data_IF_672172004183
#
_entry.id   IF_672172004183
#
_cell.length_a   1.000
_cell.length_b   1.000
_cell.length_c   1.000
_cell.angle_alpha   90.00
_cell.angle_beta   90.00
_cell.angle_gamma   90.00
#
_symmetry.space_group_name_H-M   'P 1'
#
loop_
_entity.id
_entity.type
_entity.pdbx_description
1 polymer ?
#
# COMPACT_ATOMS: atom_id res chain seq x y z
N UNK A 1 -7.41 31.70 34.09
CA UNK A 1 -8.37 30.97 33.98
C UNK A 1 -7.77 30.06 32.54
N UNK A 2 -7.03 28.80 33.26
CA UNK A 2 -6.66 27.71 32.16
C UNK A 2 -7.58 27.49 31.03
N UNK A 3 -6.91 27.60 29.67
CA UNK A 3 -7.76 26.99 28.86
C UNK A 3 -7.29 25.47 29.13
N UNK A 4 -8.63 25.07 28.75
CA UNK A 4 -8.72 23.84 28.89
C UNK A 4 -7.73 22.74 28.05
N UNK A 5 -6.45 21.84 28.14
CA UNK A 5 -5.49 21.76 27.07
C UNK A 5 -6.67 20.55 26.36
N UNK A 6 -6.90 20.83 25.00
CA UNK A 6 -7.66 19.90 24.37
C UNK A 6 -6.78 18.89 23.84
N UNK A 7 -6.49 17.61 24.89
CA UNK A 7 -6.34 16.02 24.61
C UNK A 7 -6.64 15.49 22.85
N UNK A 8 -6.10 16.03 21.56
CA UNK A 8 -5.84 15.23 20.67
C UNK A 8 -6.20 13.84 20.82
N UNK A 9 -6.99 13.04 20.57
CA UNK A 9 -7.27 11.81 20.28
C UNK A 9 -6.31 11.13 19.71
N UNK A 10 -4.94 10.38 19.94
CA UNK A 10 -4.22 9.82 19.16
C UNK A 10 -4.75 9.22 17.98
N UNK A 11 -4.73 9.75 16.69
CA UNK A 11 -5.02 8.80 15.40
C UNK A 11 -4.11 7.54 15.53
N UNK A 12 -3.07 7.76 16.07
CA UNK A 12 -2.24 6.69 15.95
C UNK A 12 -2.48 5.08 16.51
N UNK A 13 -2.27 4.38 16.33
CA UNK A 13 -1.90 2.95 17.23
C UNK A 13 -1.13 3.03 18.68
N UNK A 14 -1.36 2.97 19.61
CA UNK A 14 -0.10 2.54 20.55
C UNK A 14 0.76 1.33 19.72
N UNK A 15 1.72 1.30 20.81
CA UNK A 15 2.88 0.47 20.30
C UNK A 15 2.27 -1.36 20.34
N UNK A 16 1.57 -1.14 21.42
CA UNK A 16 0.96 -2.71 21.43
C UNK A 16 -0.29 -2.84 20.40
N UNK A 17 -1.16 -2.34 20.08
CA UNK A 17 -1.76 -1.91 19.32
C UNK A 17 -1.53 -2.40 17.79
N UNK A 18 0.01 -1.55 17.77
CA UNK A 18 0.23 -1.87 16.43
C UNK A 18 1.19 -3.39 16.16
N UNK A 19 1.74 -3.69 17.63
CA UNK A 19 2.52 -5.42 17.66
C UNK A 19 1.13 -6.11 17.17
N UNK A 20 -0.26 -6.15 18.11
CA UNK A 20 -1.35 -6.75 17.69
C UNK A 20 -1.54 -7.09 16.20
N UNK A 21 -1.68 -5.76 15.61
CA UNK A 21 -2.25 -5.74 14.21
C UNK A 21 -1.37 -6.99 13.34
N UNK A 22 0.37 -6.21 13.57
CA UNK A 22 1.21 -7.07 13.15
C UNK A 22 0.97 -8.63 13.63
N UNK A 23 0.79 -9.46 14.30
CA UNK A 23 0.62 -10.64 14.77
C UNK A 23 -0.15 -11.38 14.07
N UNK A 24 -1.59 -10.62 13.77
CA UNK A 24 -3.14 -10.77 13.87
C UNK A 24 -2.39 -11.00 11.99
N UNK A 25 -1.36 -10.35 11.43
CA UNK A 25 -1.18 -10.93 9.70
C UNK A 25 -0.47 -11.67 10.23
N UNK A 26 0.40 -11.95 10.25
CA UNK A 26 1.19 -13.38 10.72
C UNK A 26 0.56 -14.39 10.95
N UNK A 27 -0.96 -14.79 11.83
CA UNK A 27 -1.75 -15.58 11.81
C UNK A 27 -2.40 -15.94 11.04
N UNK A 28 -2.91 -15.06 10.03
CA UNK A 28 -3.65 -14.99 9.00
C UNK A 28 -3.06 -15.27 7.69
N UNK A 29 -1.11 -14.83 7.41
CA UNK A 29 -0.68 -15.47 6.76
C UNK A 29 -0.70 -17.20 6.85
N UNK A 30 -0.40 -17.32 8.36
CA UNK A 30 -0.36 -18.84 8.42
C UNK A 30 -1.80 -20.09 8.45
N UNK A 31 -2.73 -18.97 8.44
CA UNK A 31 -3.72 -19.68 8.15
C UNK A 31 -3.86 -19.84 6.83
N UNK A 32 -3.71 -18.75 5.85
CA UNK A 32 -3.40 -19.27 4.37
C UNK A 32 -2.46 -20.13 3.85
N UNK A 33 -1.33 -20.25 4.53
CA UNK A 33 -0.30 -21.25 4.10
C UNK A 33 -1.46 -22.58 4.42
N UNK A 34 -1.67 -22.97 5.91
CA UNK A 34 -2.43 -24.12 6.38
C UNK A 34 -3.71 -24.57 5.14
N UNK A 35 -4.05 -23.38 5.10
CA UNK A 35 -5.32 -23.90 3.93
C UNK A 35 -5.30 -24.23 2.64
N UNK A 36 -3.46 -23.91 2.16
CA UNK A 36 -3.21 -23.98 0.94
C UNK A 36 -2.60 -25.45 0.92
N UNK A 37 -2.06 -26.18 2.08
CA UNK A 37 -1.44 -27.26 2.02
C UNK A 37 -0.20 -27.43 2.70
N UNK A 38 0.28 -26.30 2.83
CA UNK A 38 1.96 -25.95 3.86
C UNK A 38 1.88 -26.44 5.04
N UNK A 39 3.05 -27.08 5.77
CA UNK A 39 3.57 -27.41 6.61
C UNK A 39 3.53 -25.94 7.23
N UNK A 40 3.56 -25.89 9.06
CA UNK A 40 3.38 -25.12 10.14
C UNK A 40 4.38 -23.98 10.10
N UNK A 41 5.61 -24.19 9.07
CA UNK A 41 6.28 -23.55 9.00
C UNK A 41 6.89 -22.68 7.44
N UNK A 42 5.70 -22.24 7.50
CA UNK A 42 6.07 -21.68 6.01
C UNK A 42 6.84 -20.12 6.25
N UNK A 43 8.09 -20.33 4.87
CA UNK A 43 9.28 -19.52 5.08
C UNK A 43 8.89 -18.34 5.06
N UNK A 44 8.19 -17.35 6.30
CA UNK A 44 8.06 -15.77 6.23
C UNK A 44 9.57 -15.48 6.24
N UNK A 45 10.03 -14.71 5.26
CA UNK A 45 10.89 -13.85 4.99
C UNK A 45 10.72 -12.36 5.29
N UNK A 46 10.98 -11.66 7.03
CA UNK A 46 10.95 -10.73 7.66
C UNK A 46 11.29 -9.61 6.54
N UNK A 47 12.26 -9.54 5.37
CA UNK A 47 12.64 -8.45 4.54
C UNK A 47 11.83 -8.50 3.32
N UNK A 48 11.68 -9.81 2.86
CA UNK A 48 10.57 -9.96 1.82
C UNK A 48 9.31 -9.29 1.90
N UNK A 49 9.37 -8.81 0.55
CA UNK A 49 7.48 -8.72 0.48
C UNK A 49 6.31 -9.93 0.52
N UNK A 50 7.09 -11.34 0.62
CA UNK A 50 6.95 -12.40 0.35
C UNK A 50 6.28 -13.18 1.83
N UNK A 51 4.96 -13.32 1.59
CA UNK A 51 4.21 -13.41 3.31
C UNK A 51 4.24 -15.21 3.48
N UNK A 52 3.85 -15.18 1.89
CA UNK A 52 3.47 -17.09 1.55
C UNK A 52 4.16 -17.30 0.15
N UNK A 53 5.36 -18.48 0.28
CA UNK A 53 5.24 -19.45 -0.72
C UNK A 53 4.40 -20.46 -1.12
N UNK A 54 3.66 -20.72 -1.76
CA UNK A 54 2.64 -22.06 -2.41
C UNK A 54 4.09 -23.37 -3.05
N UNK A 55 3.21 -24.07 -2.26
CA UNK A 55 3.69 -25.00 -2.89
C UNK A 55 3.99 -25.92 -4.46
N UNK A 56 3.86 -24.65 -5.50
CA UNK A 56 4.18 -24.71 -7.09
C UNK A 56 5.51 -23.67 -6.95
N UNK A 57 5.99 -22.97 -5.67
CA UNK A 57 6.96 -21.95 -5.44
C UNK A 57 6.77 -19.91 -5.73
N UNK A 58 5.14 -20.75 -6.14
CA UNK A 58 4.61 -18.87 -6.65
C UNK A 58 4.40 -18.02 -5.13
N UNK A 59 4.40 -16.75 -5.19
CA UNK A 59 4.81 -16.31 -3.92
C UNK A 59 3.55 -15.27 -3.60
N UNK A 60 2.62 -14.93 -2.35
CA UNK A 60 1.97 -14.49 -2.36
C UNK A 60 2.14 -13.63 -1.34
N UNK A 61 1.19 -12.11 -1.83
CA UNK A 61 1.39 -11.24 -0.76
C UNK A 61 0.25 -10.84 -0.09
N UNK A 62 0.01 -11.72 1.50
CA UNK A 62 -1.20 -11.92 1.58
C UNK A 62 -1.47 -10.51 2.82
N UNK A 63 -2.53 -10.06 2.85
CA UNK A 63 -2.95 -8.90 3.44
C UNK A 63 -4.69 -8.95 3.94
N UNK A 64 -4.69 -8.87 5.11
CA UNK A 64 -6.02 -8.90 6.34
C UNK A 64 -6.20 -7.11 6.77
N UNK A 65 -6.97 -7.16 7.76
CA UNK A 65 -7.45 -6.01 8.46
C UNK A 65 -8.51 -5.47 7.84
N UNK A 66 -9.36 -4.66 8.72
CA UNK A 66 -11.01 -4.41 8.27
C UNK A 66 -10.77 -2.83 7.31
N UNK A 67 -9.70 -1.89 7.44
CA UNK A 67 -9.93 -0.54 7.35
C UNK A 67 -8.95 -0.36 6.42
N UNK A 68 -7.55 -0.59 6.39
CA UNK A 68 -6.83 -0.09 5.14
C UNK A 68 -5.37 -1.12 5.04
N UNK A 69 -4.56 -1.21 4.11
CA UNK A 69 -3.15 -1.62 4.17
C UNK A 69 -2.38 -0.50 3.82
N UNK A 70 -1.22 -0.69 4.95
CA UNK A 70 -0.12 0.33 4.66
C UNK A 70 0.74 -0.85 3.49
N UNK A 71 0.71 -0.64 2.39
CA UNK A 71 1.40 -0.78 0.93
C UNK A 71 3.15 -0.84 1.09
N UNK A 72 3.39 0.51 1.93
CA UNK A 72 4.78 0.50 1.93
C UNK A 72 4.78 1.79 3.30
N UNK A 73 5.82 2.22 3.82
CA UNK A 73 6.14 3.18 4.34
C UNK A 73 7.93 2.83 3.89
N UNK A 74 8.44 4.07 3.37
CA UNK A 74 9.84 3.90 2.70
C UNK A 74 10.29 5.79 3.23
N UNK A 75 11.70 5.14 3.79
CA UNK A 75 12.17 6.80 3.38
C UNK A 75 13.12 6.87 2.46
N UNK A 76 14.12 8.07 2.47
CA UNK A 76 14.65 8.28 1.31
C UNK A 76 15.68 7.34 0.57
N UNK A 77 16.62 6.44 1.49
CA UNK A 77 17.55 5.86 1.19
C UNK A 77 16.65 4.28 0.06
N UNK A 78 15.25 4.16 0.22
CA UNK A 78 15.02 3.47 -0.71
C UNK A 78 14.31 3.15 -2.24
N UNK A 79 14.65 4.91 -2.22
CA UNK A 79 14.26 5.71 -3.40
C UNK A 79 15.76 6.02 -4.10
N UNK A 80 16.78 5.96 -3.16
CA UNK A 80 17.96 6.35 -3.88
C UNK A 80 18.45 5.05 -4.40
N UNK A 81 18.22 4.16 -3.24
CA UNK A 81 19.27 2.72 -3.68
C UNK A 81 18.27 0.99 -4.33
N UNK A 82 17.16 1.67 -4.27
CA UNK A 82 15.73 0.30 -5.31
C UNK A 82 15.70 1.01 -6.73
N UNK A 83 16.92 0.17 -7.20
CA UNK A 83 17.00 0.42 -9.21
C UNK A 83 15.63 0.41 -9.76
N UNK A 84 14.11 -0.43 -9.72
CA UNK A 84 12.99 -0.22 -9.71
C UNK A 84 12.51 1.49 -9.80
N UNK A 85 12.44 1.92 -8.47
CA UNK A 85 12.40 3.05 -8.57
C UNK A 85 13.20 3.88 -8.98
N UNK A 86 14.47 4.15 -9.44
CA UNK A 86 15.24 4.94 -10.11
C UNK A 86 14.92 5.08 -11.55
N UNK A 87 15.00 3.64 -12.22
CA UNK A 87 14.42 3.68 -13.61
C UNK A 87 13.00 3.86 -13.95
N UNK A 88 12.01 4.60 -13.02
CA UNK A 88 10.94 4.54 -12.89
C UNK A 88 10.44 5.88 -13.88
N UNK A 89 11.26 6.26 -14.96
CA UNK A 89 11.14 7.77 -15.31
C UNK A 89 11.03 8.89 -14.10
N UNK A 90 11.66 8.93 -13.58
CA UNK A 90 11.65 10.45 -12.62
C UNK A 90 10.23 10.53 -11.36
N UNK A 91 9.63 8.97 -11.57
CA UNK A 91 8.56 8.83 -10.34
C UNK A 91 9.70 8.70 -9.07
N UNK A 92 10.66 7.52 -8.94
CA UNK A 92 11.24 7.52 -7.85
C UNK A 92 12.44 9.38 -7.36
N UNK A 93 12.48 9.96 -8.27
CA UNK A 93 13.23 11.03 -8.42
C UNK A 93 11.82 11.68 -7.20
N UNK A 94 11.10 12.24 -7.77
CA UNK A 94 9.53 12.81 -7.42
C UNK A 94 9.63 12.41 -6.15
N UNK A 95 9.36 11.35 -5.60
CA UNK A 95 9.82 11.14 -3.89
C UNK A 95 10.59 11.14 -3.24
N UNK A 96 11.48 10.96 -3.35
CA UNK A 96 13.03 11.69 -3.05
C UNK A 96 13.05 13.28 -2.34
N UNK A 97 12.48 13.74 -4.10
CA UNK A 97 11.98 15.40 -3.72
C UNK A 97 11.57 15.70 -2.36
N UNK A 98 10.02 14.75 -2.67
CA UNK A 98 9.11 15.02 -1.73
C UNK A 98 9.47 14.77 -0.20
N UNK A 99 10.51 14.00 -0.29
CA UNK A 99 11.06 14.08 1.38
C UNK A 99 12.20 14.73 1.24
N UNK A 100 12.61 15.54 0.51
CA UNK A 100 13.97 16.76 0.46
C UNK A 100 13.42 18.01 0.51
N UNK A 101 11.80 18.03 0.43
CA UNK A 101 10.78 18.97 0.99
C UNK A 101 10.91 19.80 2.60
N UNK A 102 11.02 18.40 3.38
CA UNK A 102 11.24 18.81 4.77
C UNK A 102 12.16 18.83 5.18
N UNK A 103 12.71 19.58 6.15
CA UNK A 103 14.23 20.04 6.55
C UNK A 103 14.36 18.64 7.50
N UNK A 104 16.09 18.59 7.67
CA UNK A 104 16.33 17.28 7.79
C UNK A 104 15.87 16.76 9.25
N UNK A 105 15.56 17.65 10.21
CA UNK A 105 15.12 17.08 11.87
C UNK A 105 13.98 17.51 11.79
N UNK A 106 13.04 16.26 12.58
CA UNK A 106 11.76 17.10 13.33
C UNK A 106 11.34 18.10 14.04
N UNK A 107 12.28 18.78 14.57
CA UNK A 107 12.51 19.96 15.82
C UNK A 107 12.19 21.18 14.74
N UNK A 108 13.01 21.20 13.74
CA UNK A 108 13.12 22.33 12.48
C UNK A 108 11.90 22.32 11.84
N UNK A 109 11.20 20.87 11.32
CA UNK A 109 9.75 21.04 10.98
C UNK A 109 8.75 21.50 11.70
N UNK A 110 9.07 21.08 13.27
CA UNK A 110 7.75 21.68 14.35
C UNK A 110 7.51 23.35 14.30
N UNK A 111 8.91 23.88 13.94
CA UNK A 111 9.04 25.21 14.04
C UNK A 111 8.68 26.18 12.89
N UNK A 112 8.41 25.34 11.79
CA UNK A 112 8.13 25.38 10.35
C UNK A 112 7.24 24.88 9.46
N UNK A 113 5.93 24.53 9.82
CA UNK A 113 5.35 23.88 9.27
C UNK A 113 4.94 23.96 7.49
N UNK A 114 4.51 25.17 7.63
CA UNK A 114 3.96 26.27 6.55
C UNK A 114 5.12 25.77 5.53
N UNK A 115 6.40 26.35 5.53
CA UNK A 115 7.55 26.31 4.66
C UNK A 115 7.26 24.85 3.60
N UNK A 116 7.56 24.04 4.86
CA UNK A 116 8.05 22.55 4.32
C UNK A 116 6.68 22.36 3.43
N UNK A 117 5.19 22.42 3.97
CA UNK A 117 4.50 21.76 3.53
C UNK A 117 4.31 22.74 2.04
N UNK A 118 4.42 23.81 1.93
CA UNK A 118 4.22 24.56 1.16
C UNK A 118 5.33 23.93 -0.17
N UNK A 119 6.45 23.78 -0.30
CA UNK A 119 7.77 23.11 -0.71
C UNK A 119 6.93 21.61 -1.39
N UNK A 120 6.54 20.85 -0.30
CA UNK A 120 6.07 19.78 -0.74
C UNK A 120 4.70 19.78 -2.56
N UNK A 121 4.28 20.97 -1.84
CA UNK A 121 3.11 20.75 -3.44
C UNK A 121 3.47 20.72 -4.66
N UNK A 122 4.84 21.57 -5.40
CA UNK A 122 5.41 21.82 -6.12
C UNK A 122 5.60 19.77 -6.91
N UNK A 123 6.21 19.16 -5.62
CA UNK A 123 6.57 17.83 -6.17
C UNK A 123 5.35 16.92 -6.02
N UNK A 124 4.51 16.93 -5.05
CA UNK A 124 3.38 16.30 -5.20
C UNK A 124 2.35 16.62 -6.43
N UNK A 125 2.13 17.92 -7.15
CA UNK A 125 1.67 18.14 -8.19
C UNK A 125 2.25 17.31 -9.65
N UNK A 126 3.54 17.53 -9.54
CA UNK A 126 4.80 16.71 -10.69
C UNK A 126 4.36 15.42 -10.56
N UNK A 127 4.14 14.42 -9.12
CA UNK A 127 3.99 13.16 -9.03
C UNK A 127 2.92 12.89 -9.51
N UNK A 128 1.29 13.63 -8.98
CA UNK A 128 0.31 13.50 -9.62
C UNK A 128 0.18 13.70 -11.04
N UNK A 129 0.81 14.62 -11.75
CA UNK A 129 0.41 14.35 -13.13
C UNK A 129 1.47 13.21 -13.80
N UNK A 130 2.55 12.88 -13.07
CA UNK A 130 3.66 11.89 -13.46
C UNK A 130 2.53 10.44 -13.31
N UNK A 131 2.24 10.55 -12.38
CA UNK A 131 1.34 9.38 -12.27
C UNK A 131 0.06 8.79 -12.61
N UNK A 132 -0.76 9.97 -13.76
CA UNK A 132 -1.99 9.98 -14.10
C UNK A 132 -1.84 9.49 -15.34
N UNK A 133 -0.67 9.16 -16.06
CA UNK A 133 0.06 8.43 -17.21
C UNK A 133 -0.41 6.72 -17.17
N UNK A 134 -1.29 6.37 -17.29
CA UNK A 134 -1.77 4.78 -17.37
C UNK A 134 -0.11 4.31 -17.42
N UNK A 135 0.71 4.13 -18.26
CA UNK A 135 2.02 3.30 -18.15
C UNK A 135 2.59 3.32 -16.56
N UNK A 136 2.64 4.35 -16.39
CA UNK A 136 3.42 4.83 -15.38
C UNK A 136 2.81 4.67 -13.90
N UNK A 137 1.53 4.66 -14.04
CA UNK A 137 0.95 4.08 -12.55
C UNK A 137 0.67 2.65 -12.70
N UNK A 138 0.76 1.68 -13.68
CA UNK A 138 0.79 0.60 -13.90
C UNK A 138 2.12 -0.29 -13.08
N UNK A 139 3.47 0.77 -13.94
CA UNK A 139 4.35 0.68 -13.37
C UNK A 139 4.92 0.45 -11.97
N UNK A 140 4.18 2.09 -11.14
CA UNK A 140 4.36 2.23 -10.04
C UNK A 140 3.54 1.11 -9.35
N UNK A 141 2.36 0.84 -9.24
CA UNK A 141 1.59 -0.20 -8.21
C UNK A 141 2.21 -1.77 -8.82
N UNK A 142 3.15 -1.84 -9.84
CA UNK A 142 3.28 -3.26 -9.99
C UNK A 142 4.97 -3.38 -8.94
N UNK A 143 5.68 -2.51 -9.12
CA UNK A 143 6.70 -2.67 -8.09
C UNK A 143 6.04 -2.21 -6.71
N UNK A 144 5.19 -1.30 -6.12
CA UNK A 144 4.50 -1.13 -4.98
C UNK A 144 3.88 -2.01 -4.35
N UNK A 145 2.67 -2.90 -5.00
CA UNK A 145 2.00 -3.93 -4.77
C UNK A 145 3.10 -5.38 -4.26
N UNK A 146 3.47 -5.43 -6.22
CA UNK A 146 4.52 -7.07 -6.32
C UNK A 146 5.63 -6.58 -6.28
N UNK A 147 6.11 -5.90 -5.82
CA UNK A 147 7.56 -5.74 -5.46
C UNK A 147 8.51 -5.90 -7.01
N UNK A 148 7.55 -5.46 -8.72
CA UNK A 148 7.88 -5.52 -9.28
C UNK A 148 8.18 -6.83 -10.37
N UNK A 149 7.30 -7.68 -9.92
CA UNK A 149 6.87 -9.05 -10.41
C UNK A 149 7.10 -9.96 -9.54
N UNK A 150 8.10 -10.11 -8.87
CA UNK A 150 8.46 -10.74 -7.60
C UNK A 150 7.48 -11.58 -6.72
N UNK A 151 6.18 -10.86 -6.76
CA UNK A 151 4.64 -11.40 -6.21
C UNK A 151 3.92 -11.73 -6.76
N UNK A 152 3.45 -13.23 -7.10
CA UNK A 152 2.46 -13.48 -7.62
C UNK A 152 1.15 -13.58 -7.72
N UNK A 153 0.73 -13.32 -6.56
CA UNK A 153 -1.00 -12.91 -5.99
C UNK A 153 -0.93 -12.37 -4.93
N UNK A 154 -2.03 -11.49 -5.23
CA UNK A 154 -2.37 -10.76 -3.99
C UNK A 154 -3.37 -11.53 -3.60
N UNK A 155 -3.38 -12.23 -2.26
CA UNK A 155 -4.47 -13.06 -1.08
C UNK A 155 -4.78 -12.21 -0.08
N UNK A 156 -6.05 -11.66 -0.19
CA UNK A 156 -6.76 -11.35 0.57
C UNK A 156 -7.87 -12.06 1.64
N UNK A 157 -7.43 -11.96 3.00
CA UNK A 157 -8.50 -12.36 4.06
C UNK A 157 -9.61 -11.38 3.95
N UNK A 158 -10.98 -11.61 3.59
CA UNK A 158 -12.38 -10.73 3.92
C UNK A 158 -13.37 -11.65 4.05
N UNK A 159 -14.28 -11.26 5.12
CA UNK A 159 -15.15 -12.07 5.61
C UNK A 159 -15.11 -13.53 5.76
N UNK A 160 -13.51 -13.96 6.20
CA UNK A 160 -13.54 -15.12 6.77
C UNK A 160 -12.97 -15.93 5.68
N UNK A 161 -12.85 -15.52 4.41
CA UNK A 161 -12.44 -16.40 3.20
C UNK A 161 -11.21 -15.44 2.47
N UNK A 162 -10.08 -16.34 2.00
CA UNK A 162 -8.77 -15.72 1.28
C UNK A 162 -9.40 -15.88 0.30
N UNK A 163 -8.92 -14.89 -0.59
CA UNK A 163 -9.84 -14.40 -2.11
C UNK A 163 -8.06 -13.80 -2.89
N UNK A 164 -7.82 -14.85 -3.89
CA UNK A 164 -6.13 -15.12 -4.64
C UNK A 164 -6.88 -14.59 -5.54
N UNK A 165 -5.96 -13.66 -6.22
CA UNK A 165 -5.63 -12.77 -7.66
C UNK A 165 -4.63 -12.86 -7.88
N UNK A 166 -4.30 -13.36 -9.55
CA UNK A 166 -2.94 -12.88 -9.46
C UNK A 166 -2.80 -11.47 -10.39
N UNK A 167 -1.54 -11.19 -9.80
CA UNK A 167 -0.83 -9.80 -10.13
C UNK A 167 -1.22 -9.03 -11.02
N UNK A 168 -0.72 -9.68 -12.31
CA UNK A 168 -1.57 -8.80 -13.70
C UNK A 168 -2.73 -8.59 -13.96
N UNK A 169 -3.63 -9.15 -13.07
CA UNK A 169 -4.85 -9.14 -13.19
C UNK A 169 -4.91 -7.61 -12.38
N UNK A 170 -5.01 -7.71 -10.75
CA UNK A 170 -5.45 -6.47 -10.24
C UNK A 170 -4.11 -5.05 -10.54
N UNK A 171 -3.19 -5.17 -11.15
CA UNK A 171 -2.47 -4.58 -11.65
C UNK A 171 -3.24 -3.46 -13.02
N UNK A 172 -3.76 -4.62 -14.14
CA UNK A 172 -5.02 -4.44 -15.22
C UNK A 172 -5.69 -3.20 -14.10
N UNK A 173 -6.24 -4.10 -13.50
CA UNK A 173 -7.70 -3.48 -12.95
C UNK A 173 -7.59 -1.98 -12.39
N UNK A 174 -6.38 -2.10 -11.58
CA UNK A 174 -6.48 -0.69 -11.21
C UNK A 174 -5.46 0.34 -11.84
N UNK A 175 -4.96 -0.06 -12.72
CA UNK A 175 -4.45 0.83 -13.61
C UNK A 175 -5.41 1.67 -14.28
N UNK A 176 -6.20 0.57 -14.90
CA UNK A 176 -7.30 1.75 -16.22
C UNK A 176 -8.01 1.94 -15.50
N UNK A 177 -8.89 1.67 -14.41
CA UNK A 177 -10.10 2.26 -13.51
C UNK A 177 -9.56 3.57 -12.55
N UNK A 178 -8.55 3.16 -12.04
CA UNK A 178 -8.16 4.52 -11.26
C UNK A 178 -7.86 6.05 -11.82
N UNK A 179 -8.57 7.02 -11.33
CA UNK A 179 -8.14 8.88 -11.50
C UNK A 179 -6.63 8.87 -10.58
N UNK A 180 -6.20 9.33 -11.18
CA UNK A 180 -4.51 10.12 -10.28
C UNK A 180 -5.26 11.74 -9.79
N UNK A 181 -5.44 12.27 -8.63
CA UNK A 181 -5.50 13.91 -8.38
C UNK A 181 -4.41 14.05 -6.89
N UNK A 182 -4.64 15.08 -6.62
CA UNK A 182 -3.87 15.74 -5.48
C UNK A 182 -4.99 16.11 -4.42
N UNK A 183 -5.02 16.00 -3.26
CA UNK A 183 -5.40 16.15 -2.35
C UNK A 183 -5.93 18.03 -1.99
N UNK A 184 -6.99 18.02 -1.85
CA UNK A 184 -7.51 19.78 -1.65
C UNK A 184 -7.72 19.92 0.32
N UNK A 185 -6.91 20.83 0.02
CA UNK A 185 -7.91 21.72 1.38
C UNK A 185 -8.53 22.23 1.44
N UNK A 186 -9.76 21.86 2.34
CA UNK A 186 -11.23 21.63 2.60
C UNK A 186 -11.75 22.75 3.92
N UNK A 187 -10.76 23.15 4.83
CA UNK A 187 -11.22 23.88 6.36
C UNK A 187 -9.73 24.63 5.91
N UNK A 188 -10.10 25.81 7.12
CA UNK A 188 -9.26 26.79 7.03
C UNK A 188 -7.79 26.30 7.75
N UNK A 189 -6.67 26.46 7.06
CA UNK A 189 -5.21 26.12 7.49
C UNK A 189 -5.12 24.95 7.01
N UNK A 190 -5.47 24.05 6.29
CA UNK A 190 -5.40 22.95 5.48
C UNK A 190 -4.60 23.57 3.94
N UNK A 191 -3.42 22.96 3.80
CA UNK A 191 -3.04 23.21 2.57
C UNK A 191 -3.26 22.23 1.52
N UNK A 192 -3.08 22.70 0.49
CA UNK A 192 -3.87 21.76 -0.53
C UNK A 192 -2.09 20.78 -1.20
N UNK A 193 -2.76 19.89 -1.66
CA UNK A 193 -1.61 18.90 -2.32
C UNK A 193 -0.51 18.07 -1.47
N UNK A 194 -1.53 18.00 -0.42
CA UNK A 194 0.01 17.31 0.45
C UNK A 194 -0.25 15.47 0.28
N UNK A 195 -1.28 15.16 -0.95
CA UNK A 195 -1.07 13.91 -1.16
C UNK A 195 -1.49 13.79 -2.48
N UNK A 196 -1.02 12.63 -3.00
CA UNK A 196 -1.16 12.46 -4.30
C UNK A 196 -2.55 11.32 -3.77
N UNK A 197 -3.60 10.99 -4.76
CA UNK A 197 -4.98 10.29 -4.29
C UNK A 197 -5.06 9.61 -5.55
N UNK A 198 -5.11 8.09 -5.40
CA UNK A 198 -5.73 7.16 -6.56
C UNK A 198 -7.33 7.15 -6.67
N UNK A 199 -8.29 7.23 -6.87
CA UNK A 199 -9.66 7.31 -6.88
C UNK A 199 -10.05 6.07 -8.04
N UNK A 200 -11.26 5.80 -7.37
CA UNK A 200 -12.66 5.58 -8.16
C UNK A 200 -13.91 5.78 -8.09
N UNK A 201 -14.47 6.32 -9.02
CA UNK A 201 -15.67 6.78 -9.58
C UNK A 201 -15.96 7.82 -8.42
N UNK A 202 -14.80 8.74 -8.22
CA UNK A 202 -14.71 9.61 -7.39
C UNK A 202 -14.17 9.45 -5.77
N UNK A 203 -14.22 8.34 -5.61
CA UNK A 203 -13.92 7.48 -4.22
C UNK A 203 -12.56 7.53 -3.64
N UNK A 204 -12.02 7.74 -2.59
CA UNK A 204 -10.22 7.76 -2.88
C UNK A 204 -10.64 6.40 -2.09
N UNK A 205 -9.40 5.13 -2.92
CA UNK A 205 -8.95 3.71 -3.07
C UNK A 205 -7.74 4.17 -2.19
N UNK A 206 -6.45 4.59 -2.39
CA UNK A 206 -4.96 5.05 -2.66
C UNK A 206 -4.58 6.04 -1.87
N UNK A 207 -3.52 6.24 -1.19
CA UNK A 207 -3.22 7.61 -0.74
C UNK A 207 -1.83 7.51 -0.50
N UNK A 208 -1.16 8.20 -1.76
CA UNK A 208 0.26 8.44 -0.81
C UNK A 208 0.80 9.86 -0.47
N UNK A 209 1.38 9.78 0.70
CA UNK A 209 1.40 10.90 1.93
C UNK A 209 2.24 11.08 2.14
N UNK A 210 3.38 12.16 2.71
CA UNK A 210 4.57 12.31 3.92
C UNK A 210 4.14 12.27 5.05
N UNK A 211 4.43 10.88 5.92
CA UNK A 211 4.89 10.88 7.25
C UNK A 211 5.78 11.70 7.89
N UNK A 212 4.83 12.53 8.79
CA UNK A 212 5.72 13.96 9.44
C UNK A 212 5.33 14.25 11.07
N UNK A 213 4.55 12.68 11.55
CA UNK A 213 3.79 13.00 12.57
C UNK A 213 4.48 12.82 14.23
N UNK A 214 5.97 12.29 13.68
CA UNK A 214 6.67 11.96 14.84
C UNK A 214 8.02 11.70 14.94
N UNK A 215 9.04 12.24 15.58
CA UNK A 215 10.91 11.98 15.22
C UNK A 215 10.89 10.18 14.69
N UNK A 216 9.98 9.63 15.05
CA UNK A 216 10.12 8.25 14.68
C UNK A 216 10.35 7.93 13.38
N UNK A 217 8.56 8.37 12.86
CA UNK A 217 8.70 8.28 11.71
C UNK A 217 8.38 9.75 10.89
N UNK A 218 9.34 10.21 10.55
CA UNK A 218 9.63 11.05 10.06
C UNK A 218 10.42 11.15 8.99
N UNK A 219 10.23 12.03 7.47
CA UNK A 219 10.34 11.89 6.40
C UNK A 219 10.37 10.49 5.81
N UNK A 220 9.46 9.81 5.81
CA UNK A 220 8.99 8.50 4.91
C UNK A 220 7.74 8.98 4.16
N UNK A 221 7.65 8.46 3.04
CA UNK A 221 6.79 8.92 2.09
C UNK A 221 5.72 6.81 2.29
N UNK A 222 4.22 7.23 3.24
CA UNK A 222 3.77 6.16 3.25
C UNK A 222 2.68 6.22 1.95
N UNK A 223 2.25 5.02 1.56
CA UNK A 223 1.25 4.57 0.58
C UNK A 223 0.44 3.76 1.11
N UNK A 224 -1.19 3.81 1.49
CA UNK A 224 -1.92 3.68 2.11
C UNK A 224 -2.86 2.91 0.79
N UNK A 225 -3.58 1.83 1.27
CA UNK A 225 -5.33 1.38 0.59
C UNK A 225 -6.27 1.22 1.13
N UNK A 226 -7.45 1.92 1.21
CA UNK A 226 -8.50 1.40 1.62
C UNK A 226 -9.15 0.07 1.22
N UNK A 227 -9.16 -1.09 2.15
CA UNK A 227 -9.03 -2.18 1.86
C UNK A 227 -10.88 -2.48 1.09
N UNK A 228 -11.98 -1.86 2.05
CA UNK A 228 -12.83 -2.14 1.37
C UNK A 228 -13.47 -1.84 0.15
N UNK A 229 -12.90 -0.57 -0.18
CA UNK A 229 -12.62 0.17 -1.35
C UNK A 229 -11.87 -0.39 -2.67
N UNK A 230 -11.18 -1.12 -2.19
CA UNK A 230 -10.23 -2.42 -2.73
C UNK A 230 -10.78 -2.92 -3.31
N UNK A 231 -11.36 -3.65 -2.38
CA UNK A 231 -12.43 -5.20 -2.57
C UNK A 231 -13.70 -4.88 -3.12
N UNK A 232 -13.88 -3.77 -3.41
CA UNK A 232 -15.25 -3.08 -3.90
C UNK A 232 -14.68 -3.44 -6.02
N UNK A 233 -13.88 -2.99 -5.80
CA UNK A 233 -13.22 -2.75 -7.55
C UNK A 233 -13.07 -4.44 -7.82
N UNK A 234 -12.02 -5.05 -7.15
CA UNK A 234 -11.05 -6.17 -7.45
C UNK A 234 -12.88 -7.17 -7.47
N UNK A 235 -13.10 -7.20 -6.84
CA UNK A 235 -14.83 -8.13 -6.78
C UNK A 235 -15.56 -7.82 -8.27
N UNK A 236 -15.62 -6.33 -8.65
CA UNK A 236 -16.74 -5.87 -9.36
C UNK A 236 -16.18 -5.92 -11.02
N UNK A 237 -14.24 -6.13 -10.74
CA UNK A 237 -13.99 -5.94 -12.22
C UNK A 237 -13.02 -7.41 -12.83
N UNK A 238 -12.89 -8.43 -11.59
CA UNK A 238 -12.14 -9.40 -11.63
C UNK A 238 -13.40 -10.99 -11.14
N UNK A 239 -13.70 -11.61 -11.73
CA UNK A 239 -15.07 -12.49 -11.55
C UNK A 239 -14.50 -13.28 -11.00
N UNK A 240 -14.87 -14.20 -9.60
CA UNK A 240 -14.66 -15.20 -9.16
C UNK A 240 -14.36 -16.62 -10.25
N UNK A 241 -13.63 -17.16 -10.50
CA UNK A 241 -13.58 -18.16 -11.32
C UNK A 241 -13.54 -20.28 -10.74
N UNK A 242 -13.31 -19.82 -9.66
CA UNK A 242 -13.05 -21.11 -9.37
C UNK A 242 -12.57 -21.42 -7.51
N UNK A 243 -13.35 -22.00 -6.51
CA UNK A 243 -13.41 -22.36 -5.37
C UNK A 243 -12.37 -23.80 -5.44
N UNK A 244 -11.01 -23.37 -4.44
CA UNK A 244 -10.22 -24.44 -3.98
C UNK A 244 -10.25 -25.11 -3.09
N UNK A 245 -11.38 -24.64 -1.91
CA UNK A 245 -11.24 -25.14 -1.03
C UNK A 245 -12.68 -24.48 -0.29
N UNK A 246 -13.33 -24.60 1.08
CA UNK A 246 -13.86 -23.86 1.60
C UNK A 246 -13.46 -22.71 2.35
N UNK A 247 -12.09 -21.94 2.61
CA UNK A 247 -11.65 -21.36 2.57
C UNK A 247 -11.08 -20.45 1.90
N UNK A 248 -10.86 -20.74 0.67
CA UNK A 248 -9.71 -20.26 -0.79
C UNK A 248 -10.76 -20.27 -1.70
N UNK A 249 -11.05 -19.04 -2.40
CA UNK A 249 -11.56 -18.41 -3.44
C UNK A 249 -10.76 -18.09 -4.30
N UNK A 250 -10.43 -18.33 -5.85
CA UNK A 250 -9.73 -17.74 -7.10
C UNK A 250 -10.57 -16.79 -8.05
N UNK A 251 -9.69 -16.45 -8.31
CA UNK A 251 -10.17 -14.77 -9.21
C UNK A 251 -9.43 -15.00 -10.22
N UNK A 252 -10.20 -14.49 -11.74
CA UNK A 252 -9.76 -14.05 -12.75
C UNK A 252 -9.16 -14.91 -13.77
N UNK A 253 -7.51 -14.89 -13.80
CA UNK A 253 -6.63 -16.11 -14.64
C UNK A 253 -5.46 -16.70 -13.28
N UNK A 254 -6.00 -16.53 -12.35
CA UNK A 254 -4.88 -17.07 -11.21
C UNK A 254 -5.45 -18.72 -11.17
N UNK A 255 -6.49 -19.27 -11.44
CA UNK A 255 -6.26 -20.41 -11.40
C UNK A 255 -5.84 -21.37 -12.72
N UNK A 256 -5.31 -20.46 -13.77
CA UNK A 256 -4.18 -21.10 -14.86
C UNK A 256 -3.02 -21.47 -14.12
N UNK A 257 -2.85 -20.94 -12.93
CA UNK A 257 -1.59 -21.21 -12.09
C UNK A 257 -1.36 -22.01 -10.75
N UNK A 258 -2.45 -21.43 -9.82
CA UNK A 258 -2.40 -21.48 -9.05
C UNK A 258 -3.24 -22.86 -8.63
N UNK A 259 -2.94 -23.81 -7.56
CA UNK A 259 -3.50 -25.18 -7.53
C UNK A 259 -2.45 -26.39 -8.14
N UNK A 260 -1.97 -25.88 -8.80
CA UNK A 260 -1.03 -26.73 -10.01
C UNK A 260 -0.28 -28.01 -9.13
N UNK A 261 -0.32 -27.77 -8.04
CA UNK A 261 -0.18 -29.17 -6.84
C UNK A 261 -0.58 -29.83 -6.29
N UNK A 262 -1.30 -30.08 -6.48
CA UNK A 262 -2.75 -31.08 -6.51
C UNK A 262 -2.88 -31.58 -7.92
N UNK A 263 -1.68 -32.75 -7.97
CA UNK A 263 -2.22 -33.26 -9.25
C UNK A 263 -2.00 -34.79 -8.70
#
# INVERSE_FOLDING_TARGET
>A
METPEIKRKKRALSSAGARQVRQQGHDDALEFALAIGLPNDYQNNPHAKKDVIDPSGDAHSVKSGQKKWQVFLYGLGRFESDDAFRVMNGVGALLAECIKAFPPTFAKYQADKISAKEKLRIHMRALSEKLSEKPRLRAFLNKSLFNGGEVNYLTVKHDGIFHVFLNQDVINVLSENLEVCNSTGRRTGEISEQKVLLRYNGINLGELEMRNDSEIHYREIRFNMIKPKVMEILFGKIPMTKKFNGKVSIYGNAPKRFGRWIQ
#
